data_IF_360399672677
#
_entry.id   IF_360399672677
#
_cell.length_a   1.000
_cell.length_b   1.000
_cell.length_c   1.000
_cell.angle_alpha   90.00
_cell.angle_beta   90.00
_cell.angle_gamma   90.00
#
_symmetry.space_group_name_H-M   'P 1'
#
loop_
_entity.id
_entity.type
_entity.pdbx_description
1 polymer ?
#
# COMPACT_ATOMS: atom_id res chain seq x y z
N UNK A 1 6.35 -4.35 -19.95
CA UNK A 1 6.44 -4.04 -18.75
C UNK A 1 4.94 -4.68 -18.25
N UNK A 2 3.93 -4.24 -18.96
CA UNK A 2 2.87 -4.84 -18.36
C UNK A 2 2.81 -6.64 -18.27
N UNK A 3 2.97 -7.39 -18.72
CA UNK A 3 3.39 -8.53 -18.99
C UNK A 3 3.96 -9.45 -17.78
N UNK A 4 5.00 -8.47 -17.51
CA UNK A 4 6.10 -9.15 -16.69
C UNK A 4 5.40 -9.07 -14.86
N UNK A 5 3.96 -7.57 -15.11
CA UNK A 5 3.56 -7.69 -13.84
C UNK A 5 2.65 -8.11 -13.09
N UNK A 6 2.01 -8.50 -14.39
CA UNK A 6 0.67 -9.87 -14.40
C UNK A 6 1.18 -10.97 -14.31
N UNK A 7 2.18 -11.65 -14.94
CA UNK A 7 3.20 -12.97 -14.50
C UNK A 7 3.48 -12.69 -12.80
N UNK A 8 4.26 -11.36 -12.31
CA UNK A 8 4.15 -11.23 -11.02
C UNK A 8 3.23 -11.47 -10.24
N UNK A 9 1.99 -11.28 -10.57
CA UNK A 9 0.83 -10.67 -9.72
C UNK A 9 0.27 -12.31 -9.91
N UNK A 10 0.28 -13.23 -10.55
CA UNK A 10 0.06 -14.52 -10.54
C UNK A 10 0.57 -15.35 -9.80
N UNK A 11 1.80 -15.49 -10.03
CA UNK A 11 2.95 -16.01 -8.86
C UNK A 11 2.82 -15.57 -7.82
N UNK A 12 2.63 -14.40 -7.47
CA UNK A 12 2.99 -14.13 -5.73
C UNK A 12 1.09 -14.85 -5.16
N UNK A 13 -0.19 -14.61 -6.06
CA UNK A 13 -1.15 -15.09 -5.40
C UNK A 13 -1.15 -16.89 -5.48
N UNK A 14 -0.28 -17.28 -6.29
CA UNK A 14 -0.16 -19.52 -6.47
C UNK A 14 0.71 -19.06 -4.89
N UNK A 15 1.91 -18.30 -4.58
CA UNK A 15 2.67 -18.85 -3.51
C UNK A 15 1.82 -18.30 -1.83
N UNK A 16 0.76 -17.29 -1.90
CA UNK A 16 0.15 -17.18 -0.97
C UNK A 16 -1.29 -18.30 -0.77
N UNK A 17 -1.32 -18.69 -1.88
CA UNK A 17 -2.20 -19.76 -1.85
C UNK A 17 -1.70 -20.88 -1.23
N UNK A 18 -1.06 -21.28 -2.07
CA UNK A 18 0.34 -22.81 -1.35
C UNK A 18 0.67 -22.34 0.48
N UNK A 19 0.95 -21.11 0.76
CA UNK A 19 1.29 -20.40 1.81
C UNK A 19 0.30 -21.07 2.89
N UNK A 20 -1.21 -20.85 2.55
CA UNK A 20 -2.55 -21.06 3.61
C UNK A 20 -2.70 -22.49 3.31
N UNK A 21 -2.54 -23.36 2.42
CA UNK A 21 -2.48 -24.79 2.48
C UNK A 21 -1.96 -25.55 3.31
N UNK A 22 -0.57 -24.89 3.36
CA UNK A 22 0.42 -25.23 3.95
C UNK A 22 0.51 -25.01 5.13
N UNK A 23 -0.07 -24.24 5.62
CA UNK A 23 -0.50 -23.89 7.50
C UNK A 23 -1.64 -25.09 8.09
N UNK A 24 -2.41 -25.18 6.92
CA UNK A 24 -3.34 -26.45 6.98
C UNK A 24 -3.10 -27.38 7.28
N UNK A 25 -2.20 -28.14 5.76
CA UNK A 25 -1.67 -29.45 5.84
C UNK A 25 0.09 -28.90 5.35
N UNK A 26 1.01 -29.02 6.20
CA UNK A 26 2.20 -29.05 5.83
C UNK A 26 2.81 -30.36 4.59
N UNK A 27 3.06 -30.26 3.78
CA UNK A 27 3.18 -31.38 2.65
C UNK A 27 4.64 -30.72 2.02
N UNK A 28 5.48 -31.46 1.28
CA UNK A 28 7.30 -30.83 0.88
C UNK A 28 6.60 -30.87 -0.34
N UNK A 29 5.78 -31.24 -0.80
CA UNK A 29 5.63 -30.40 -2.36
C UNK A 29 4.87 -28.98 -2.16
N UNK A 30 3.92 -28.53 -1.35
CA UNK A 30 3.81 -27.34 -1.06
C UNK A 30 4.85 -26.24 -0.43
N UNK A 31 5.59 -27.11 0.45
CA UNK A 31 6.86 -26.12 0.54
C UNK A 31 7.90 -25.87 -0.78
N UNK A 32 7.88 -26.89 -1.75
CA UNK A 32 8.86 -26.88 -3.16
C UNK A 32 7.72 -25.92 -3.80
N UNK A 33 6.52 -25.76 -3.62
CA UNK A 33 6.20 -24.59 -4.51
C UNK A 33 5.68 -23.10 -4.13
N UNK A 34 5.90 -23.25 -2.86
CA UNK A 34 6.31 -21.78 -2.55
C UNK A 34 7.34 -20.99 -2.82
N UNK A 35 8.28 -22.12 -2.55
CA UNK A 35 9.86 -21.47 -2.52
C UNK A 35 9.84 -21.48 -4.55
N UNK A 36 9.37 -22.19 -5.35
CA UNK A 36 9.56 -21.81 -6.79
C UNK A 36 8.62 -20.95 -7.22
N UNK A 37 7.46 -20.85 -6.35
CA UNK A 37 6.65 -19.26 -7.05
C UNK A 37 7.46 -18.18 -6.21
N UNK A 38 7.97 -18.25 -4.97
CA UNK A 38 8.29 -17.43 -4.70
C UNK A 38 9.84 -16.91 -5.27
N UNK A 39 10.58 -17.79 -5.92
CA UNK A 39 11.60 -17.23 -6.96
C UNK A 39 11.30 -16.78 -7.88
N UNK A 40 10.09 -17.17 -8.64
CA UNK A 40 9.61 -16.72 -9.87
C UNK A 40 8.72 -15.49 -9.69
N UNK A 41 8.26 -14.80 -8.58
CA UNK A 41 7.60 -13.75 -8.37
C UNK A 41 8.68 -12.18 -7.99
N UNK A 42 9.83 -13.08 -7.44
CA UNK A 42 10.96 -12.17 -7.27
C UNK A 42 11.96 -12.03 -8.26
N UNK A 43 11.90 -12.54 -9.05
CA UNK A 43 12.94 -12.92 -10.27
C UNK A 43 11.69 -10.97 -11.34
N UNK A 44 10.94 -11.70 -11.19
CA UNK A 44 9.49 -10.55 -12.17
C UNK A 44 9.68 -9.23 -11.09
N UNK A 45 9.61 -8.96 -9.99
CA UNK A 45 9.94 -8.07 -9.21
C UNK A 45 11.69 -7.13 -9.69
N UNK A 46 12.49 -7.88 -9.54
CA UNK A 46 13.77 -7.24 -9.70
C UNK A 46 14.09 -6.98 -11.27
N UNK A 47 12.84 -7.69 -11.91
CA UNK A 47 13.11 -6.87 -13.40
C UNK A 47 12.27 -5.74 -13.71
N UNK A 48 11.30 -5.62 -13.26
CA UNK A 48 10.53 -4.63 -13.20
C UNK A 48 10.95 -3.18 -12.74
N UNK A 49 11.69 -3.57 -11.18
CA UNK A 49 12.38 -2.24 -10.77
C UNK A 49 13.94 -1.82 -11.66
N UNK A 50 14.29 -3.06 -11.96
CA UNK A 50 15.66 -2.83 -13.00
C UNK A 50 15.43 -1.99 -13.93
N UNK A 51 14.51 -2.13 -14.89
CA UNK A 51 13.87 -1.24 -15.93
C UNK A 51 13.72 0.06 -15.60
N UNK A 52 13.04 0.56 -14.46
CA UNK A 52 12.91 2.05 -13.92
C UNK A 52 14.22 2.53 -13.45
N UNK A 53 15.50 1.50 -13.15
CA UNK A 53 16.92 2.22 -13.10
C UNK A 53 17.67 1.80 -14.04
N UNK A 54 17.57 1.43 -15.49
CA UNK A 54 17.95 1.07 -16.66
C UNK A 54 17.72 2.48 -17.65
N UNK A 55 16.53 3.14 -17.12
CA UNK A 55 16.23 4.42 -17.54
C UNK A 55 16.78 5.34 -17.40
N UNK A 56 16.76 5.72 -16.19
CA UNK A 56 18.08 6.64 -16.03
C UNK A 56 19.41 6.46 -15.48
N UNK A 57 20.06 5.79 -16.52
CA UNK A 57 21.34 4.92 -16.77
C UNK A 57 21.99 5.24 -17.96
N UNK A 58 22.32 6.14 -18.09
CA UNK A 58 23.46 7.35 -19.32
C UNK A 58 24.02 6.07 -20.24
N UNK A 59 24.02 4.81 -19.80
CA UNK A 59 24.72 3.59 -20.90
C UNK A 59 24.08 2.95 -21.14
N UNK A 60 22.57 3.15 -20.81
CA UNK A 60 21.13 2.20 -21.29
C UNK A 60 20.46 2.90 -22.70
N UNK A 61 20.35 2.15 -23.94
CA UNK A 61 19.79 2.49 -25.10
C UNK A 61 19.05 3.08 -25.18
N UNK A 62 18.20 3.12 -24.39
CA UNK A 62 16.64 3.73 -24.14
C UNK A 62 16.88 4.94 -22.96
N UNK A 63 17.90 5.55 -22.37
CA UNK A 63 17.95 6.15 -21.59
C UNK A 63 17.50 7.74 -21.09
N UNK A 64 16.82 8.02 -20.60
CA UNK A 64 15.65 8.97 -20.45
C UNK A 64 16.07 9.51 -18.83
N UNK A 65 16.56 11.01 -18.67
CA UNK A 65 16.38 11.02 -17.06
C UNK A 65 15.17 11.70 -17.17
N UNK A 66 14.61 12.23 -17.78
CA UNK A 66 13.52 13.64 -17.64
C UNK A 66 11.99 11.91 -17.37
N UNK A 67 12.31 11.39 -18.00
CA UNK A 67 11.10 10.01 -17.20
C UNK A 67 11.69 9.33 -16.43
N UNK A 68 12.89 9.10 -15.80
CA UNK A 68 12.93 8.38 -14.48
C UNK A 68 12.58 9.22 -13.39
N UNK A 69 13.09 10.90 -13.94
CA UNK A 69 12.40 11.74 -12.49
C UNK A 69 11.14 12.48 -12.88
N UNK A 70 9.99 12.20 -13.78
CA UNK A 70 8.77 12.19 -13.79
C UNK A 70 7.95 11.18 -12.80
N UNK A 71 8.47 10.28 -13.41
CA UNK A 71 8.36 8.49 -12.65
C UNK A 71 8.19 8.68 -11.06
N UNK A 72 9.26 9.42 -10.37
CA UNK A 72 9.75 10.03 -9.08
C UNK A 72 8.82 10.72 -8.83
N UNK A 73 9.14 12.01 -9.71
CA UNK A 73 7.81 13.09 -9.06
C UNK A 73 6.52 13.01 -8.98
N UNK A 74 6.02 12.12 -9.68
CA UNK A 74 4.34 11.38 -10.12
C UNK A 74 4.34 10.93 -8.76
N UNK A 75 5.33 9.89 -7.94
CA UNK A 75 4.71 9.39 -7.21
C UNK A 75 4.57 10.17 -5.76
N UNK A 76 5.52 11.51 -5.98
CA UNK A 76 5.86 12.34 -4.76
C UNK A 76 4.41 12.90 -4.41
N UNK A 77 3.99 13.32 -5.73
CA UNK A 77 2.43 13.96 -5.68
C UNK A 77 1.83 13.68 -5.56
N UNK A 78 1.56 12.14 -5.79
CA UNK A 78 0.58 11.15 -5.28
C UNK A 78 0.61 11.28 -4.03
N UNK A 79 1.31 10.75 -3.14
CA UNK A 79 1.49 10.56 -1.80
C UNK A 79 1.21 11.65 -0.78
N UNK A 80 1.50 13.18 -1.67
CA UNK A 80 1.36 14.12 -0.68
C UNK A 80 -0.63 14.64 -0.95
N UNK A 81 -0.92 14.42 -2.09
CA UNK A 81 -2.22 14.53 -2.37
C UNK A 81 -3.19 13.65 -1.84
N UNK A 82 -2.74 12.49 -1.41
CA UNK A 82 -3.55 11.60 -0.46
C UNK A 82 -3.78 12.15 1.10
N UNK A 83 -2.58 12.05 1.29
CA UNK A 83 -2.54 12.41 2.73
C UNK A 83 -3.10 13.96 3.04
N UNK A 84 -3.43 15.16 1.96
CA UNK A 84 -3.90 15.90 2.02
C UNK A 84 -5.74 15.93 2.19
N UNK A 85 -5.86 15.13 1.43
CA UNK A 85 -7.42 14.90 1.29
C UNK A 85 -7.12 13.97 1.99
N UNK A 86 -6.59 12.84 2.94
CA UNK A 86 -7.22 11.59 4.15
C UNK A 86 -7.49 13.02 5.14
N UNK A 87 -6.20 14.49 5.29
CA UNK A 87 -6.37 15.23 6.72
C UNK A 87 -8.08 15.36 6.73
N UNK A 88 -7.85 16.06 5.53
CA UNK A 88 -9.10 17.36 5.25
C UNK A 88 -10.33 16.32 5.28
N UNK A 89 -10.23 14.82 5.00
CA UNK A 89 -11.48 13.83 5.13
C UNK A 89 -12.00 13.84 6.62
N UNK A 90 -10.67 13.13 7.04
CA UNK A 90 -10.90 12.84 8.57
C UNK A 90 -11.26 14.07 9.95
N UNK A 91 -10.50 14.94 9.35
CA UNK A 91 -10.91 16.69 10.03
C UNK A 91 -12.46 16.56 9.80
N UNK A 92 -13.11 16.80 8.90
CA UNK A 92 -14.83 17.17 8.64
C UNK A 92 -15.05 15.83 9.30
N UNK A 93 -14.94 14.54 9.50
CA UNK A 93 -15.62 13.09 10.01
C UNK A 93 -15.58 13.39 11.16
N UNK A 94 -14.11 13.48 11.93
CA UNK A 94 -14.53 13.48 13.19
C UNK A 94 -14.68 15.26 13.70
N UNK A 95 -14.93 15.85 12.97
CA UNK A 95 -15.41 17.39 13.56
C UNK A 95 -14.11 18.18 14.07
N UNK A 96 -12.61 17.76 13.94
CA UNK A 96 -11.72 18.70 14.39
C UNK A 96 -10.81 19.38 13.26
N UNK A 97 -10.48 20.56 13.97
CA UNK A 97 -10.04 21.73 13.53
C UNK A 97 -8.97 21.51 12.75
N UNK A 98 -7.95 21.14 11.89
CA UNK A 98 -6.70 21.86 11.41
C UNK A 98 -5.74 19.77 12.25
N UNK A 99 -6.20 18.69 12.30
CA UNK A 99 -5.66 18.09 13.22
C UNK A 99 -5.20 16.87 12.26
N UNK A 100 -3.60 16.68 12.69
CA UNK A 100 -3.00 15.69 11.36
C UNK A 100 -2.85 14.84 11.81
N UNK A 101 -4.10 13.80 11.08
CA UNK A 101 -3.99 12.33 11.34
C UNK A 101 -3.05 11.61 10.50
N UNK A 102 -2.09 12.27 10.06
CA UNK A 102 -1.12 11.02 8.72
C UNK A 102 0.48 11.35 9.76
N UNK A 103 0.33 10.71 10.05
CA UNK A 103 1.58 10.16 11.33
C UNK A 103 2.89 10.20 10.44
N UNK A 104 2.58 9.45 9.37
CA UNK A 104 4.11 9.32 8.89
C UNK A 104 3.44 8.98 7.25
N UNK A 105 4.31 9.14 6.32
CA UNK A 105 4.63 8.69 4.87
C UNK A 105 5.51 7.97 4.49
N UNK A 106 5.63 6.88 3.55
CA UNK A 106 7.17 6.60 2.88
C UNK A 106 6.73 5.86 1.71
N UNK A 107 7.23 6.35 0.54
CA UNK A 107 7.11 6.03 -0.77
C UNK A 107 5.91 5.72 -1.33
N UNK A 108 4.77 4.82 -0.70
CA UNK A 108 3.58 4.90 -1.83
C UNK A 108 2.74 4.27 -0.57
N UNK A 109 2.89 4.28 0.80
CA UNK A 109 2.31 4.41 1.99
C UNK A 109 1.77 5.61 2.87
N UNK A 110 0.75 5.49 3.49
CA UNK A 110 0.40 6.60 4.67
C UNK A 110 0.27 5.86 6.00
N UNK A 111 0.97 6.18 6.96
CA UNK A 111 0.24 6.11 8.60
C UNK A 111 -0.49 7.15 9.40
N UNK A 112 -1.82 6.29 9.33
CA UNK A 112 -3.13 7.00 10.08
C UNK A 112 -3.62 6.90 11.45
N UNK A 113 -3.27 7.76 12.20
CA UNK A 113 -4.09 7.57 13.43
C UNK A 113 -5.03 8.13 13.51
N UNK A 114 -5.87 6.64 14.02
CA UNK A 114 -7.50 6.39 14.13
C UNK A 114 -7.41 6.10 15.23
N UNK A 115 -6.67 7.10 15.96
CA UNK A 115 -7.07 6.90 17.47
C UNK A 115 -8.24 7.51 17.98
N UNK A 116 -8.38 8.89 17.68
CA UNK A 116 -9.47 10.10 17.80
C UNK A 116 -11.00 9.21 17.19
N UNK A 117 -10.70 8.35 16.16
CA UNK A 117 -11.78 7.79 15.61
C UNK A 117 -12.59 6.84 16.70
N UNK A 118 -11.74 6.21 16.67
CA UNK A 118 -11.82 4.83 18.18
C UNK A 118 -12.43 5.67 19.13
N UNK A 119 -12.05 6.38 19.92
CA UNK A 119 -12.44 6.94 20.83
C UNK A 119 -13.62 8.04 20.39
N UNK A 120 -14.12 8.40 19.55
CA UNK A 120 -15.37 9.28 19.04
C UNK A 120 -16.27 8.00 19.41
N UNK A 121 -16.11 7.01 18.60
CA UNK A 121 -17.43 5.71 18.13
C UNK A 121 -17.52 4.73 19.70
N UNK A 122 -16.42 4.68 20.11
CA UNK A 122 -16.45 3.60 21.21
C UNK A 122 -16.55 4.44 22.47
N UNK A 123 -16.30 5.71 22.56
CA UNK A 123 -16.20 6.12 23.97
C UNK A 123 -15.63 6.05 25.17
N UNK A 124 -16.11 5.70 26.30
CA UNK A 124 -15.60 4.97 27.42
C UNK A 124 -15.40 3.44 27.60
N UNK A 125 -16.62 2.62 26.42
CA UNK A 125 -16.41 1.62 26.55
C UNK A 125 -14.88 0.92 26.13
N UNK A 126 -14.81 0.34 27.40
CA UNK A 126 -14.15 -0.90 27.17
C UNK A 126 -13.95 -1.95 26.26
N UNK A 127 -13.37 -1.83 24.53
CA UNK A 127 -13.58 -3.03 23.64
C UNK A 127 -12.52 -3.84 23.49
N UNK A 128 -12.41 -5.41 23.45
CA UNK A 128 -11.55 -6.10 22.99
C UNK A 128 -10.65 -5.27 21.77
N UNK A 129 -9.67 -5.65 21.59
CA UNK A 129 -8.77 -5.15 20.35
C UNK A 129 -9.01 -5.62 19.08
N UNK A 130 -9.32 -6.96 18.92
CA UNK A 130 -10.09 -8.10 17.91
C UNK A 130 -11.13 -6.80 17.40
N UNK A 131 -12.06 -6.57 18.37
CA UNK A 131 -12.99 -5.72 18.05
C UNK A 131 -12.87 -4.20 17.09
N UNK A 132 -11.82 -3.64 17.75
CA UNK A 132 -11.76 -2.38 17.23
C UNK A 132 -11.59 -2.57 15.88
N UNK A 133 -10.25 -3.91 15.72
CA UNK A 133 -9.61 -4.18 14.53
C UNK A 133 -10.39 -4.42 13.25
N UNK A 134 -11.09 -5.63 13.78
CA UNK A 134 -13.00 -5.66 12.74
C UNK A 134 -13.30 -4.51 12.35
N UNK A 135 -13.76 -3.88 13.35
CA UNK A 135 -14.42 -2.25 12.65
C UNK A 135 -13.58 -1.22 11.88
N UNK A 136 -12.09 -1.23 12.34
CA UNK A 136 -11.21 -0.23 11.51
C UNK A 136 -11.32 -0.52 10.06
N UNK A 137 -10.95 -2.07 9.92
CA UNK A 137 -10.35 -2.82 9.22
C UNK A 137 -11.69 -2.54 7.99
N UNK A 138 -13.25 -2.92 8.32
CA UNK A 138 -14.50 -2.43 7.63
C UNK A 138 -14.33 -1.02 7.39
N UNK A 139 -13.71 0.19 8.41
CA UNK A 139 -13.74 1.22 7.96
C UNK A 139 -12.93 1.59 6.70
N UNK A 140 -11.98 1.14 6.62
CA UNK A 140 -10.81 1.03 5.99
C UNK A 140 -11.30 0.43 4.00
N UNK A 141 -11.95 -0.59 4.45
CA UNK A 141 -12.32 -1.94 2.95
C UNK A 141 -13.55 -0.70 2.40
N UNK A 142 -14.41 -0.19 3.22
CA UNK A 142 -15.92 0.27 2.78
C UNK A 142 -16.05 2.11 2.42
N UNK A 143 -14.95 2.56 3.44
CA UNK A 143 -15.03 3.99 3.43
C UNK A 143 -14.08 4.52 2.37
N UNK A 144 -12.33 4.55 3.34
CA UNK A 144 -11.34 5.20 2.72
C UNK A 144 -10.79 4.34 1.75
N UNK A 145 -10.74 3.38 1.44
CA UNK A 145 -10.06 2.95 0.14
C UNK A 145 -11.26 3.76 -1.34
N UNK A 146 -12.62 4.05 -1.04
CA UNK A 146 -13.54 4.32 -1.65
C UNK A 146 -13.38 5.85 -2.01
N UNK A 147 -12.83 7.12 -0.78
CA UNK A 147 -12.37 7.94 -1.11
C UNK A 147 -11.12 8.07 -1.33
N UNK A 148 -10.40 7.53 -1.44
CA UNK A 148 -9.01 7.18 -2.19
C UNK A 148 -8.88 7.23 -3.50
N UNK A 149 -9.85 6.00 -3.70
CA UNK A 149 -9.94 6.12 -5.78
C UNK A 149 -10.50 6.98 -6.07
N UNK A 150 -11.43 7.69 -5.55
CA UNK A 150 -12.10 9.28 -6.22
C UNK A 150 -11.10 10.32 -6.00
N UNK A 151 -10.24 10.47 -4.79
CA UNK A 151 -9.28 11.25 -4.78
C UNK A 151 -7.80 11.16 -5.80
N UNK A 152 -7.72 10.16 -5.88
CA UNK A 152 -7.04 9.33 -7.08
C UNK A 152 -7.10 9.67 -8.56
N UNK A 153 -8.31 9.48 -8.48
CA UNK A 153 -9.32 10.24 -10.22
C UNK A 153 -9.48 11.41 -10.41
N UNK A 154 -9.95 12.51 -9.22
CA UNK A 154 -9.62 13.45 -9.00
C UNK A 154 -8.00 14.41 -9.52
N UNK A 155 -7.12 13.38 -8.71
CA UNK A 155 -5.69 14.14 -9.26
C UNK A 155 -5.23 13.93 -10.62
N UNK A 156 -5.85 12.44 -11.40
CA UNK A 156 -5.47 11.96 -12.44
C UNK A 156 -6.27 13.43 -13.82
N UNK A 157 -7.32 13.18 -12.97
CA UNK A 157 -8.07 14.49 -14.01
C UNK A 157 -7.11 15.88 -13.95
N UNK A 158 -7.06 16.37 -12.92
CA UNK A 158 -6.17 17.47 -12.38
C UNK A 158 -4.85 17.49 -13.37
N UNK A 159 -4.32 16.41 -13.68
CA UNK A 159 -2.61 16.33 -14.18
C UNK A 159 -2.66 16.13 -15.17
N UNK A 160 -4.19 15.59 -15.87
CA UNK A 160 -4.00 15.47 -17.09
C UNK A 160 -3.80 13.93 -17.92
N UNK A 161 -3.85 13.01 -16.69
CA UNK A 161 -3.27 11.41 -17.39
C UNK A 161 -3.79 11.04 -17.81
N UNK A 162 -3.19 10.11 -18.88
CA UNK A 162 -3.67 9.15 -19.70
C UNK A 162 -4.95 8.28 -19.46
N UNK A 163 -4.39 7.38 -18.00
CA UNK A 163 -5.11 6.47 -17.35
C UNK A 163 -5.23 6.67 -15.71
N UNK A 164 -5.61 6.47 -14.86
CA UNK A 164 -5.78 6.29 -13.28
C UNK A 164 -5.10 4.77 -13.29
N UNK A 165 -3.84 4.67 -12.68
CA UNK A 165 -3.61 3.41 -12.09
C UNK A 165 -3.08 3.32 -10.88
N UNK A 166 -3.09 4.12 -9.96
CA UNK A 166 -2.69 4.03 -8.55
C UNK A 166 -3.90 3.48 -7.77
N UNK A 167 -3.49 2.41 -6.56
CA UNK A 167 -4.37 1.92 -6.29
C UNK A 167 -3.89 1.81 -4.83
N UNK A 168 -4.20 2.24 -3.91
CA UNK A 168 -4.16 2.18 -2.54
C UNK A 168 -5.05 1.22 -1.33
N UNK A 169 -4.56 0.31 -0.35
CA UNK A 169 -5.68 -0.17 0.25
C UNK A 169 -5.10 -0.66 1.56
N UNK A 170 -5.66 -0.85 2.84
CA UNK A 170 -5.09 -1.15 3.84
C UNK A 170 -4.14 -2.26 3.61
N UNK A 171 -3.24 -1.74 4.66
CA UNK A 171 -2.31 -3.15 4.86
C UNK A 171 -2.43 -3.87 6.12
N UNK A 172 -1.92 -2.79 6.86
CA UNK A 172 -2.47 -3.35 8.20
C UNK A 172 -2.65 -2.41 9.15
N UNK A 173 -3.34 -2.72 10.19
CA UNK A 173 -3.91 -1.91 11.43
C UNK A 173 -3.09 -2.55 12.97
N UNK A 174 -2.60 -1.79 13.62
CA UNK A 174 -1.44 -1.94 14.76
C UNK A 174 -2.24 -0.88 15.63
N UNK A 175 -2.68 -1.68 16.86
CA UNK A 175 -3.38 -1.42 18.03
C UNK A 175 -2.38 -0.34 19.01
N UNK A 176 -0.88 -0.80 19.08
CA UNK A 176 0.17 -0.43 19.87
C UNK A 176 0.65 0.63 18.86
N UNK A 177 1.26 2.28 19.40
CA UNK A 177 2.13 2.87 19.08
C UNK A 177 3.50 2.90 18.31
N UNK A 178 3.45 1.66 18.44
CA UNK A 178 4.74 1.09 18.14
C UNK A 178 4.76 0.26 16.56
N UNK A 179 5.08 1.14 15.20
CA UNK A 179 5.16 1.07 14.38
C UNK A 179 6.81 -0.24 14.69
N UNK A 180 6.80 -1.41 14.03
CA UNK A 180 7.52 -2.67 14.05
C UNK A 180 8.57 -1.55 13.11
N UNK A 181 10.02 -1.20 13.60
CA UNK A 181 10.79 -0.97 12.97
C UNK A 181 11.12 -1.95 11.65
N UNK A 182 11.48 -1.05 10.35
CA UNK A 182 11.95 -2.29 9.39
C UNK A 182 13.15 -3.34 9.52
N UNK A 183 13.62 -3.45 10.67
CA UNK A 183 14.77 -3.78 11.19
C UNK A 183 14.23 -5.20 11.81
N UNK A 184 12.83 -5.23 12.16
CA UNK A 184 12.46 -6.45 12.80
C UNK A 184 11.65 -7.54 12.00
N UNK A 185 11.55 -7.10 11.07
CA UNK A 185 11.21 -8.33 10.01
C UNK A 185 12.32 -9.27 9.43
N UNK A 186 13.65 -9.12 10.19
CA UNK A 186 14.90 -9.75 9.84
C UNK A 186 15.00 -11.02 10.88
N UNK A 187 14.42 -11.38 12.07
CA UNK A 187 14.34 -12.51 12.72
C UNK A 187 13.56 -13.56 12.79
#
# INVERSE_FOLDING_TARGET
MQRIYDERTIYKKRMLASKQEYEKSPTDKLRRDISKFNNIQMARKIQLNSAYGAIGNQYFRYYNLANAEAITLSGQVSIRWIENKMNTYLNKLLKTDDYDYVIASDTDSIYLNLGPMVKAVYKERKKDGESIVRFLDKVCQVEFEKYIESSYQELSSYVNAYEQKMVMKRENICLLYTSPSPRDHEQ
#
